data_IF_715892762422
#
_entry.id   IF_715892762422
#
_cell.length_a   1.000
_cell.length_b   1.000
_cell.length_c   1.000
_cell.angle_alpha   90.00
_cell.angle_beta   90.00
_cell.angle_gamma   90.00
#
_symmetry.space_group_name_H-M   'P 1'
#
loop_
_entity.id
_entity.type
_entity.pdbx_description
1 polymer ?
#
# COMPACT_ATOMS: atom_id res chain seq x y z
N UNK A 1 -20.45 -17.07 -4.76
CA UNK A 1 -20.23 -15.91 -3.69
C UNK A 1 -21.49 -15.09 -3.04
N UNK A 2 -21.79 -15.65 -1.82
CA UNK A 2 -23.02 -15.29 -1.24
C UNK A 2 -22.08 -13.94 -0.44
N UNK A 3 -22.24 -12.36 -0.92
CA UNK A 3 -22.23 -11.43 -0.15
C UNK A 3 -23.27 -11.12 0.58
N UNK A 4 -23.17 -11.10 2.30
CA UNK A 4 -23.72 -10.85 3.08
C UNK A 4 -24.17 -11.66 4.17
N UNK A 5 -23.75 -12.90 4.01
CA UNK A 5 -23.81 -14.09 4.63
C UNK A 5 -22.68 -14.98 4.91
N UNK A 6 -22.19 -15.37 6.06
CA UNK A 6 -20.87 -16.34 6.26
C UNK A 6 -19.54 -15.32 5.72
N UNK A 7 -18.73 -15.96 5.43
CA UNK A 7 -17.60 -15.94 4.97
C UNK A 7 -17.41 -15.50 2.96
N UNK A 8 -16.44 -15.29 2.60
CA UNK A 8 -16.03 -14.92 1.42
C UNK A 8 -14.75 -15.00 0.90
N UNK A 9 -14.84 -15.74 -0.06
CA UNK A 9 -13.49 -15.72 -0.73
C UNK A 9 -13.46 -15.19 -2.10
N UNK A 10 -12.84 -14.30 -2.12
CA UNK A 10 -13.01 -12.79 -3.38
C UNK A 10 -11.43 -13.14 -4.74
N UNK A 11 -11.82 -13.56 -5.09
CA UNK A 11 -10.45 -13.76 -6.43
C UNK A 11 -11.25 -12.98 -7.62
N UNK A 12 -12.20 -11.60 -7.39
CA UNK A 12 -12.53 -10.92 -8.66
C UNK A 12 -11.32 -9.93 -8.98
N UNK A 13 -10.46 -9.50 -8.30
CA UNK A 13 -9.26 -9.15 -8.18
C UNK A 13 -8.12 -9.59 -9.32
N UNK A 14 -7.64 -11.29 -8.82
CA UNK A 14 -6.89 -11.99 -9.55
C UNK A 14 -7.83 -12.82 -10.96
N UNK A 15 -8.45 -14.08 -10.32
CA UNK A 15 -9.04 -14.48 -11.22
C UNK A 15 -9.90 -13.87 -12.31
N UNK A 16 -10.76 -12.84 -11.49
CA UNK A 16 -11.88 -11.89 -12.36
C UNK A 16 -11.12 -10.93 -13.51
N UNK A 17 -9.68 -10.51 -13.01
CA UNK A 17 -9.17 -9.28 -13.45
C UNK A 17 -9.54 -8.11 -13.57
N UNK A 18 -10.70 -7.76 -11.78
CA UNK A 18 -11.24 -6.16 -11.79
C UNK A 18 -10.02 -5.67 -10.94
N UNK A 19 -10.02 -4.43 -10.76
CA UNK A 19 -9.20 -3.90 -10.46
C UNK A 19 -9.02 -3.46 -8.67
N UNK A 20 -8.01 -3.16 -8.46
CA UNK A 20 -8.11 -3.46 -7.03
C UNK A 20 -8.86 -2.63 -5.99
N UNK A 21 -9.39 -0.94 -6.78
CA UNK A 21 -10.85 -0.46 -6.58
C UNK A 21 -12.09 -1.39 -6.02
N UNK A 22 -11.58 -2.41 -6.74
CA UNK A 22 -13.15 -3.32 -6.62
C UNK A 22 -13.39 -3.59 -4.94
N UNK A 23 -12.63 -4.01 -4.23
CA UNK A 23 -12.40 -4.06 -3.28
C UNK A 23 -13.04 -3.18 -1.84
N UNK A 24 -13.08 -2.19 -2.43
CA UNK A 24 -13.77 -1.50 -1.86
C UNK A 24 -15.63 -0.94 -1.70
N UNK A 25 -15.88 -1.93 -2.70
CA UNK A 25 -17.47 -2.35 -2.89
C UNK A 25 -17.54 -3.75 -2.83
N UNK A 26 -16.50 -4.64 -2.91
CA UNK A 26 -17.12 -6.11 -3.21
C UNK A 26 -16.46 -6.61 -1.63
N UNK A 27 -17.69 -6.08 -0.63
CA UNK A 27 -17.56 -5.95 0.50
C UNK A 27 -18.23 -7.46 1.54
N UNK A 28 -17.77 -8.16 2.13
CA UNK A 28 -18.28 -9.51 2.97
C UNK A 28 -18.34 -9.10 3.94
N UNK A 29 -19.02 -9.90 5.43
CA UNK A 29 -19.64 -9.49 6.15
C UNK A 29 -17.82 -10.45 6.78
N UNK A 30 -17.22 -11.06 6.47
CA UNK A 30 -15.93 -11.77 6.57
C UNK A 30 -15.07 -11.91 4.90
N UNK A 31 -13.67 -11.37 5.32
CA UNK A 31 -13.28 -11.68 4.31
C UNK A 31 -12.04 -13.14 4.19
N UNK A 32 -12.90 -14.15 3.99
CA UNK A 32 -11.64 -15.15 4.28
C UNK A 32 -11.05 -15.69 3.62
N UNK A 33 -10.50 -14.79 2.37
CA UNK A 33 -9.28 -15.47 1.05
C UNK A 33 -9.87 -14.32 0.16
N UNK A 34 -8.70 -13.47 0.11
CA UNK A 34 -8.33 -12.79 -1.23
C UNK A 34 -6.87 -12.79 -1.81
N UNK A 35 -6.38 -12.50 -2.91
CA UNK A 35 -4.64 -12.61 -3.11
C UNK A 35 -4.79 -11.58 -4.63
N UNK A 36 -3.25 -11.50 -4.20
CA UNK A 36 -2.32 -11.15 -5.35
C UNK A 36 -0.84 -11.56 -5.56
N UNK A 37 -0.14 -11.86 -6.89
CA UNK A 37 0.72 -12.25 -6.86
C UNK A 37 2.21 -11.29 -7.44
N UNK A 38 3.58 -11.58 -6.79
CA UNK A 38 4.52 -11.48 -7.16
C UNK A 38 5.80 -12.64 -7.48
N UNK A 39 6.70 -12.12 -8.38
CA UNK A 39 7.90 -12.36 -7.52
C UNK A 39 8.68 -12.88 -6.51
N UNK A 40 9.44 -13.64 -6.09
CA UNK A 40 10.01 -13.18 -4.88
C UNK A 40 11.18 -12.23 -4.99
N UNK A 41 12.13 -12.46 -3.78
CA UNK A 41 13.20 -11.55 -4.35
C UNK A 41 14.03 -11.50 -5.27
N UNK A 42 15.22 -11.18 -5.75
CA UNK A 42 16.20 -11.56 -6.90
C UNK A 42 17.02 -12.75 -5.94
N UNK A 43 17.24 -12.38 -4.65
CA UNK A 43 18.19 -13.37 -3.88
C UNK A 43 17.59 -15.04 -3.92
N UNK A 44 16.47 -14.83 -4.16
CA UNK A 44 15.52 -16.15 -3.99
C UNK A 44 15.40 -16.87 -5.32
N UNK A 45 15.33 -15.70 -6.27
CA UNK A 45 15.30 -16.29 -7.64
C UNK A 45 16.06 -16.83 -8.09
N UNK A 46 17.81 -16.12 -7.74
CA UNK A 46 18.73 -16.71 -8.13
C UNK A 46 19.38 -18.02 -7.03
N UNK A 47 18.56 -18.69 -6.58
CA UNK A 47 18.43 -20.21 -6.40
C UNK A 47 18.40 -21.09 -7.44
N UNK A 48 17.03 -20.67 -8.04
CA UNK A 48 16.48 -21.94 -9.15
C UNK A 48 16.62 -21.03 -10.37
N UNK A 49 16.98 -20.08 -10.83
CA UNK A 49 17.02 -19.28 -12.31
C UNK A 49 18.70 -18.77 -11.98
N UNK A 50 19.15 -19.37 -13.48
CA UNK A 50 20.73 -18.13 -13.69
C UNK A 50 20.34 -17.24 -14.78
N UNK A 51 21.32 -15.83 -14.86
CA UNK A 51 21.01 -15.04 -15.55
C UNK A 51 20.24 -14.88 -16.89
N UNK A 52 20.85 -16.32 -17.67
CA UNK A 52 19.70 -16.12 -19.01
C UNK A 52 18.17 -15.80 -19.06
N UNK A 53 17.90 -16.90 -17.29
CA UNK A 53 16.24 -17.08 -17.00
C UNK A 53 15.68 -15.92 -16.88
N UNK A 54 15.95 -14.68 -16.64
CA UNK A 54 15.73 -13.51 -16.30
C UNK A 54 15.01 -12.66 -17.20
N UNK A 55 13.82 -13.13 -17.70
CA UNK A 55 12.98 -12.97 -18.34
C UNK A 55 11.73 -14.03 -17.72
N UNK A 56 10.62 -12.96 -17.79
CA UNK A 56 8.95 -13.39 -17.28
C UNK A 56 8.04 -14.64 -17.90
N UNK A 57 9.10 -14.67 -18.90
CA UNK A 57 8.40 -16.18 -19.82
C UNK A 57 9.15 -17.60 -20.00
N UNK A 58 10.71 -17.10 -19.66
CA UNK A 58 11.01 -18.23 -19.49
C UNK A 58 10.62 -19.45 -19.13
N UNK A 59 11.37 -21.02 -19.64
CA UNK A 59 10.71 -21.88 -18.90
C UNK A 59 10.84 -22.05 -17.24
N UNK A 60 12.14 -21.64 -16.96
CA UNK A 60 11.85 -21.67 -15.77
C UNK A 60 11.48 -21.11 -14.87
N UNK A 61 11.05 -19.32 -15.03
CA UNK A 61 10.30 -18.70 -14.49
C UNK A 61 8.83 -19.20 -14.41
N UNK A 62 8.18 -20.16 -15.73
CA UNK A 62 7.06 -20.33 -15.63
C UNK A 62 7.11 -21.85 -15.03
N UNK A 63 8.15 -22.78 -15.52
CA UNK A 63 8.01 -23.88 -13.88
C UNK A 63 8.10 -23.58 -12.19
N UNK A 64 8.40 -21.99 -12.39
CA UNK A 64 8.16 -21.65 -10.35
C UNK A 64 7.19 -20.84 -10.79
N UNK A 65 6.08 -21.15 -11.56
CA UNK A 65 4.52 -20.26 -11.41
C UNK A 65 3.86 -20.98 -10.78
N UNK A 66 3.01 -20.37 -9.62
CA UNK A 66 2.21 -21.46 -9.37
C UNK A 66 0.27 -20.97 -9.97
N UNK A 67 -0.05 -20.29 -11.00
CA UNK A 67 -0.70 -20.23 -11.68
C UNK A 67 -0.36 -20.11 -13.07
N UNK A 68 -0.80 -20.67 -14.01
CA UNK A 68 -0.47 -20.51 -15.80
C UNK A 68 -0.39 -19.40 -16.02
N UNK A 69 -1.52 -18.25 -15.63
CA UNK A 69 -1.41 -17.05 -16.31
C UNK A 69 -0.78 -16.12 -15.84
N UNK A 70 0.04 -16.38 -14.42
CA UNK A 70 0.14 -15.64 -13.40
C UNK A 70 2.06 -14.85 -13.56
N UNK A 71 2.22 -14.57 -14.72
CA UNK A 71 3.43 -13.92 -14.51
C UNK A 71 2.92 -13.12 -15.91
N UNK A 72 1.95 -12.96 -16.81
CA UNK A 72 1.72 -12.20 -18.16
C UNK A 72 0.36 -11.44 -17.05
N UNK A 73 -0.15 -11.84 -16.06
CA UNK A 73 -1.40 -10.99 -15.17
C UNK A 73 -0.93 -10.00 -14.49
N UNK A 74 0.46 -10.28 -13.84
CA UNK A 74 1.21 -9.59 -13.05
C UNK A 74 1.74 -8.12 -14.49
N UNK A 75 1.94 -8.54 -15.02
CA UNK A 75 2.48 -7.28 -15.72
C UNK A 75 0.87 -6.57 -16.62
N UNK A 76 0.00 -7.34 -16.87
CA UNK A 76 -1.29 -6.62 -16.65
C UNK A 76 -1.94 -5.74 -16.15
N UNK A 77 -1.67 -5.96 -14.58
CA UNK A 77 -1.55 -5.39 -13.65
C UNK A 77 -0.76 -4.01 -13.46
N UNK A 78 0.67 -4.31 -13.62
CA UNK A 78 1.80 -3.30 -13.50
C UNK A 78 1.09 -2.48 -14.78
N UNK A 79 1.01 -2.66 -15.95
CA UNK A 79 0.59 -1.61 -17.09
C UNK A 79 -0.56 -0.32 -16.55
N UNK A 80 -1.60 -1.12 -15.34
CA UNK A 80 -2.45 0.15 -14.77
C UNK A 80 -2.23 1.27 -14.17
N UNK A 81 -1.23 0.80 -12.99
CA UNK A 81 -0.85 1.42 -12.50
C UNK A 81 0.66 1.71 -12.06
N UNK A 82 1.50 1.44 -12.92
CA UNK A 82 3.09 1.59 -12.79
C UNK A 82 3.42 2.03 -14.15
N UNK A 83 4.76 2.15 -14.68
CA UNK A 83 5.42 2.14 -15.69
C UNK A 83 5.98 0.50 -15.97
N UNK A 84 5.82 -0.01 -16.89
CA UNK A 84 6.33 -1.63 -17.43
C UNK A 84 7.81 -1.29 -16.47
N UNK A 85 8.95 -1.81 -15.89
CA UNK A 85 10.37 -1.72 -16.14
C UNK A 85 10.84 -2.81 -17.22
N UNK A 86 11.68 -2.18 -18.04
CA UNK A 86 12.30 -3.41 -19.49
C UNK A 86 13.21 -4.16 -18.43
N UNK A 87 13.95 -3.59 -17.93
CA UNK A 87 14.40 -4.49 -16.97
C UNK A 87 14.17 -6.02 -16.02
N UNK A 88 14.46 -7.23 -16.29
CA UNK A 88 14.06 -8.10 -14.85
C UNK A 88 13.78 -7.62 -13.98
N UNK A 89 14.81 -7.79 -13.23
CA UNK A 89 15.20 -7.62 -11.80
C UNK A 89 14.44 -5.88 -11.66
N UNK A 90 13.65 -4.87 -11.99
CA UNK A 90 13.12 -3.71 -11.86
C UNK A 90 11.78 -3.96 -11.98
N UNK A 91 11.46 -4.88 -13.05
CA UNK A 91 10.08 -5.62 -13.21
C UNK A 91 9.94 -6.48 -11.40
N UNK A 92 10.25 -7.20 -11.35
CA UNK A 92 10.22 -8.17 -9.52
C UNK A 92 10.44 -6.80 -8.81
N UNK A 93 11.43 -5.67 -8.57
CA UNK A 93 10.89 -4.75 -7.82
C UNK A 93 9.25 -4.28 -8.04
N UNK A 94 9.29 -3.68 -8.99
CA UNK A 94 7.71 -3.14 -9.41
C UNK A 94 6.79 -3.73 -8.65
N UNK A 95 6.95 -5.62 -9.38
CA UNK A 95 5.84 -6.07 -8.85
C UNK A 95 5.55 -6.93 -7.71
N UNK A 96 6.87 -6.61 -6.63
CA UNK A 96 6.87 -6.51 -4.97
C UNK A 96 5.77 -5.61 -4.68
N UNK A 97 6.30 -4.07 -4.98
CA UNK A 97 5.57 -2.96 -4.87
C UNK A 97 4.10 -3.25 -5.19
N UNK A 98 3.92 -3.67 -6.35
CA UNK A 98 2.35 -3.74 -7.02
C UNK A 98 1.46 -4.69 -5.75
N UNK A 99 2.15 -5.70 -5.69
CA UNK A 99 1.75 -6.74 -4.86
C UNK A 99 0.79 -5.95 -3.37
N UNK A 100 2.38 -5.49 -2.74
CA UNK A 100 2.00 -5.18 -1.84
C UNK A 100 1.10 -3.87 -1.41
N UNK A 101 0.87 -2.68 -2.37
CA UNK A 101 -0.07 -1.74 -2.57
C UNK A 101 -1.35 -2.85 -2.81
N UNK A 102 -1.50 -3.06 -3.44
CA UNK A 102 -2.82 -4.04 -3.99
C UNK A 102 -3.87 -4.25 -2.67
N UNK A 103 -2.88 -5.43 -2.01
CA UNK A 103 -3.06 -6.45 -1.08
C UNK A 103 -3.52 -5.20 0.23
N UNK A 104 -2.76 -3.84 0.46
CA UNK A 104 -2.65 -3.38 1.67
C UNK A 104 -4.21 -2.34 1.21
N UNK A 105 -4.39 -2.00 -0.01
CA UNK A 105 -5.52 -0.99 -0.54
C UNK A 105 -6.80 -2.56 0.35
N UNK A 106 -7.17 -3.71 -0.35
CA UNK A 106 -8.12 -4.58 0.32
C UNK A 106 -8.21 -4.76 1.67
N UNK A 107 -6.95 -4.88 2.40
CA UNK A 107 -6.77 -5.29 3.82
C UNK A 107 -7.89 -3.58 4.78
N UNK A 108 -7.20 -2.70 3.81
CA UNK A 108 -7.22 -1.05 4.13
C UNK A 108 -8.98 -0.91 4.28
N UNK A 109 -9.61 -1.60 2.51
CA UNK A 109 -10.99 -1.56 3.05
C UNK A 109 -11.92 -1.97 3.65
N UNK A 110 -11.55 -3.52 4.00
CA UNK A 110 -12.15 -4.74 4.76
C UNK A 110 -12.22 -3.87 6.30
N UNK A 111 -11.31 -3.05 6.69
CA UNK A 111 -11.24 -2.57 8.44
C UNK A 111 -12.06 -1.57 7.90
N UNK A 112 -11.83 -0.51 7.07
CA UNK A 112 -12.59 0.85 7.06
C UNK A 112 -14.26 0.94 7.52
N UNK A 113 -14.45 -0.85 6.78
CA UNK A 113 -16.61 -0.71 6.50
C UNK A 113 -16.47 -1.67 7.98
N UNK A 114 -16.03 -2.04 8.68
CA UNK A 114 -16.09 -2.23 10.20
C UNK A 114 -17.16 -1.17 10.75
N UNK A 115 -18.58 -1.68 11.50
CA UNK A 115 -18.57 -2.92 11.91
C UNK A 115 -19.34 -3.73 10.79
N UNK A 116 -19.55 -3.66 9.55
CA UNK A 116 -19.93 -4.65 8.36
C UNK A 116 -18.96 -5.70 8.11
N UNK A 117 -18.09 -5.27 7.75
CA UNK A 117 -16.70 -6.61 7.66
C UNK A 117 -15.67 -6.53 8.74
N UNK A 118 -15.87 -7.54 9.70
CA UNK A 118 -15.34 -7.92 10.84
C UNK A 118 -14.10 -8.83 11.11
N UNK A 119 -13.76 -8.74 10.07
CA UNK A 119 -12.20 -10.11 9.20
C UNK A 119 -11.73 -10.30 7.95
N UNK A 120 -10.73 -10.01 7.89
CA UNK A 120 -9.97 -10.13 6.69
C UNK A 120 -8.58 -11.01 6.77
N UNK A 121 -8.74 -12.22 5.85
CA UNK A 121 -7.91 -12.45 5.75
C UNK A 121 -7.05 -13.15 4.28
N UNK A 122 -5.55 -12.97 3.83
CA UNK A 122 -5.57 -12.65 2.67
C UNK A 122 -4.55 -14.52 2.24
N UNK A 123 -4.81 -14.53 0.84
CA UNK A 123 -3.75 -15.22 0.34
C UNK A 123 -2.33 -15.29 -0.15
N UNK A 124 -1.77 -15.24 0.52
CA UNK A 124 -0.88 -16.53 1.51
C UNK A 124 0.16 -15.92 2.13
N UNK A 125 0.18 -16.47 3.60
CA UNK A 125 1.30 -16.24 4.42
C UNK A 125 2.62 -16.51 3.76
N UNK A 126 2.80 -17.61 3.37
CA UNK A 126 4.73 -18.77 3.18
C UNK A 126 4.23 -19.54 2.02
N UNK A 127 5.38 -19.57 1.26
CA UNK A 127 5.32 -20.73 0.28
C UNK A 127 6.29 -21.87 0.94
N UNK A 128 5.80 -23.16 0.02
CA UNK A 128 6.61 -24.22 0.64
C UNK A 128 7.45 -24.48 -0.43
N UNK A 129 7.73 -23.75 -1.21
CA UNK A 129 8.96 -23.91 -2.37
C UNK A 129 9.48 -22.85 -2.80
N UNK A 130 10.68 -22.55 -3.21
CA UNK A 130 10.78 -21.01 -4.31
C UNK A 130 9.97 -21.07 -5.44
N UNK A 131 9.05 -19.94 -5.50
CA UNK A 131 7.85 -19.80 -6.76
C UNK A 131 7.26 -18.52 -6.43
N UNK A 132 7.00 -18.02 -7.80
CA UNK A 132 5.95 -17.04 -7.81
C UNK A 132 4.51 -17.12 -7.57
N UNK A 133 4.46 -16.49 -6.53
CA UNK A 133 3.01 -16.72 -5.90
C UNK A 133 2.04 -15.48 -5.51
N UNK A 134 1.22 -15.68 -4.48
CA UNK A 134 0.45 -15.07 -3.54
C UNK A 134 1.02 -14.86 -1.80
N UNK A 135 2.21 -15.12 -1.42
CA UNK A 135 2.69 -15.19 -0.62
C UNK A 135 3.04 -13.82 -0.02
N UNK A 136 3.41 -13.64 0.85
CA UNK A 136 3.85 -12.26 2.12
C UNK A 136 5.17 -12.65 2.41
N UNK A 137 5.63 -13.94 2.56
CA UNK A 137 6.61 -14.19 3.32
C UNK A 137 7.53 -15.85 2.06
N UNK A 138 8.67 -15.47 1.75
CA UNK A 138 8.87 -16.64 0.57
C UNK A 138 9.36 -17.72 1.12
N UNK A 139 9.95 -18.68 0.18
CA UNK A 139 10.28 -19.87 0.90
C UNK A 139 11.64 -19.88 2.09
N UNK A 140 11.99 -19.13 1.79
CA UNK A 140 13.33 -18.87 2.65
C UNK A 140 13.01 -18.06 4.10
N UNK A 141 12.24 -17.75 3.76
CA UNK A 141 11.20 -16.38 5.18
C UNK A 141 11.82 -15.30 4.89
N UNK A 142 11.95 -14.59 3.58
CA UNK A 142 12.20 -13.26 3.32
C UNK A 142 11.19 -12.79 3.06
N UNK A 143 10.68 -11.27 3.69
CA UNK A 143 9.76 -10.96 3.73
C UNK A 143 9.55 -10.07 2.01
N UNK A 144 8.66 -10.30 1.41
CA UNK A 144 8.12 -9.43 0.29
C UNK A 144 7.65 -8.27 0.76
N UNK A 145 7.20 -7.56 -0.08
CA UNK A 145 6.77 -6.10 0.10
C UNK A 145 5.67 -5.83 0.80
N UNK A 146 4.83 -7.21 0.45
CA UNK A 146 3.66 -7.03 0.62
C UNK A 146 3.49 -7.53 2.60
N UNK A 147 4.33 -8.65 2.76
CA UNK A 147 4.97 -8.54 4.31
C UNK A 147 4.65 -7.26 5.41
N UNK A 148 5.46 -6.54 4.52
CA UNK A 148 5.50 -4.84 5.27
C UNK A 148 4.34 -4.26 5.36
N UNK A 149 3.81 -4.26 4.01
CA UNK A 149 2.59 -3.04 3.87
C UNK A 149 1.18 -3.75 4.62
N UNK A 150 1.04 -5.54 4.91
CA UNK A 150 0.11 -5.88 5.78
C UNK A 150 0.12 -5.79 7.28
N UNK A 151 1.91 -5.73 7.69
CA UNK A 151 2.12 -5.11 8.80
C UNK A 151 1.60 -3.83 9.78
N UNK A 152 1.79 -2.84 8.23
CA UNK A 152 1.23 -1.96 8.31
C UNK A 152 -0.36 -1.34 8.59
N UNK A 153 -1.06 -1.84 7.51
CA UNK A 153 -2.56 -2.40 7.57
C UNK A 153 -2.98 -2.99 8.60
N UNK A 154 -2.50 -3.91 9.01
CA UNK A 154 -2.87 -4.43 10.43
C UNK A 154 -2.51 -3.60 11.56
N UNK A 155 -1.91 -2.18 11.50
CA UNK A 155 -1.09 -1.71 12.96
C UNK A 155 -2.87 -1.39 13.84
N UNK A 156 -2.64 -1.66 15.37
CA UNK A 156 -3.68 -1.87 16.20
C UNK A 156 -4.72 -0.38 15.78
N UNK A 157 -3.67 0.77 15.58
CA UNK A 157 -4.30 2.05 14.80
C UNK A 157 -3.45 2.70 13.73
N UNK A 158 -4.15 3.25 12.92
CA UNK A 158 -3.95 3.36 11.70
C UNK A 158 -4.63 3.85 11.09
N UNK A 159 -3.98 5.19 10.12
CA UNK A 159 -4.89 6.23 9.10
C UNK A 159 -4.74 5.87 7.92
N UNK A 160 -6.11 5.68 7.60
CA UNK A 160 -6.20 5.26 5.89
C UNK A 160 -7.33 6.77 5.21
N UNK A 161 -6.53 7.30 4.43
CA UNK A 161 -7.02 8.11 3.59
C UNK A 161 -7.29 7.43 2.34
N UNK A 162 -8.93 8.18 1.68
CA UNK A 162 -9.06 7.64 0.67
C UNK A 162 -9.83 8.36 0.05
N UNK A 163 -9.54 8.89 -1.58
CA UNK A 163 -10.55 9.59 -2.29
C UNK A 163 -12.04 8.55 -2.55
N UNK A 164 -13.06 9.17 -2.57
CA UNK A 164 -14.72 9.16 -3.26
C UNK A 164 -15.24 9.94 -3.67
N UNK A 165 -14.86 9.91 -5.12
CA UNK A 165 -15.35 10.39 -5.99
C UNK A 165 -14.34 11.84 -6.04
N UNK A 166 -14.60 12.77 -6.12
CA UNK A 166 -14.04 14.84 -5.98
C UNK A 166 -13.80 14.69 -4.51
N UNK A 167 -13.86 14.11 -3.47
CA UNK A 167 -13.31 14.00 -2.08
C UNK A 167 -12.67 13.22 -1.30
N UNK A 168 -11.47 13.38 -0.25
CA UNK A 168 -10.68 12.91 0.42
C UNK A 168 -11.32 12.60 1.93
N UNK A 169 -11.45 11.24 2.09
CA UNK A 169 -12.42 11.20 3.48
C UNK A 169 -10.63 10.62 4.20
N UNK A 170 -10.52 10.75 5.25
CA UNK A 170 -9.20 10.21 6.09
C UNK A 170 -10.18 9.29 7.33
N UNK A 171 -10.02 8.21 7.63
CA UNK A 171 -10.84 7.24 8.66
C UNK A 171 -9.23 7.08 9.30
N UNK A 172 -9.69 7.10 10.87
CA UNK A 172 -9.21 6.11 12.16
C UNK A 172 -9.12 4.99 12.22
N UNK A 173 -8.75 4.15 12.18
CA UNK A 173 -9.05 2.74 12.15
C UNK A 173 -8.33 2.42 13.58
N UNK A 174 -9.35 1.46 14.28
CA UNK A 174 -8.73 0.96 16.26
C UNK A 174 -8.60 -0.30 16.17
N UNK A 175 -7.95 -1.51 16.49
CA UNK A 175 -8.30 -2.90 16.89
C UNK A 175 -8.03 -2.73 18.17
N UNK A 176 -7.74 -1.51 19.34
CA UNK A 176 -7.48 -1.75 20.54
C UNK A 176 -8.71 -1.63 21.32
N UNK A 177 -9.01 -2.32 22.64
CA UNK A 177 -10.01 -2.14 23.13
C UNK A 177 -10.45 -1.38 23.83
N UNK A 178 -9.36 -0.02 24.37
CA UNK A 178 -9.68 1.17 24.87
C UNK A 178 -10.00 2.08 23.81
N UNK A 179 -10.43 3.29 24.78
CA UNK A 179 -10.56 4.28 23.68
C UNK A 179 -9.31 5.29 23.92
N UNK A 180 -8.20 6.07 23.10
CA UNK A 180 -7.51 6.66 23.10
C UNK A 180 -8.14 8.34 22.87
N UNK A 181 -7.77 9.15 23.73
CA UNK A 181 -8.64 10.65 23.79
C UNK A 181 -7.20 11.55 23.77
N UNK A 182 -7.54 12.82 23.22
CA UNK A 182 -6.66 13.96 23.23
C UNK A 182 -5.89 13.49 22.39
N UNK A 183 -6.12 12.75 21.15
CA UNK A 183 -4.80 12.87 20.06
C UNK A 183 -5.20 13.75 19.12
N UNK A 184 -4.15 14.06 18.21
CA UNK A 184 -4.17 14.87 17.30
C UNK A 184 -3.78 14.78 15.64
N UNK A 185 -4.50 14.98 14.63
CA UNK A 185 -4.22 14.37 13.25
C UNK A 185 -3.46 15.76 12.73
N UNK A 186 -2.20 15.49 12.66
CA UNK A 186 -1.91 16.69 11.42
C UNK A 186 -1.74 16.02 10.21
N UNK A 187 -2.09 17.19 8.97
CA UNK A 187 -2.21 16.65 6.94
C UNK A 187 -1.58 18.08 6.79
N UNK A 188 -0.56 16.96 5.98
CA UNK A 188 0.22 18.31 5.32
C UNK A 188 0.25 17.95 3.67
N UNK A 189 -0.28 18.77 2.78
CA UNK A 189 0.34 18.91 1.47
C UNK A 189 1.31 19.11 1.28
N UNK A 190 2.09 18.51 0.47
CA UNK A 190 3.43 19.16 0.06
C UNK A 190 3.82 18.45 -1.25
N UNK A 191 4.68 19.43 -2.16
CA UNK A 191 5.20 18.89 -4.00
C UNK A 191 5.99 18.08 -3.91
N UNK A 192 6.83 17.13 -4.47
CA UNK A 192 7.60 16.76 -4.40
C UNK A 192 8.87 17.53 -4.80
N UNK A 193 8.75 18.72 -4.44
CA UNK A 193 10.15 19.35 -3.86
C UNK A 193 10.03 19.72 -2.81
N UNK A 194 9.24 19.55 -2.16
CA UNK A 194 9.49 19.54 -0.29
C UNK A 194 8.86 20.62 -0.13
N UNK A 195 8.03 21.89 -0.63
CA UNK A 195 7.24 22.71 -0.55
C UNK A 195 5.37 22.49 0.23
N UNK A 196 5.32 23.30 1.26
CA UNK A 196 4.07 23.13 1.14
C UNK A 196 3.09 24.19 0.76
N UNK A 197 1.93 23.05 -0.54
CA UNK A 197 0.79 23.30 -1.14
C UNK A 197 -0.27 24.05 -0.07
N UNK A 198 -0.58 23.65 0.99
CA UNK A 198 -1.48 24.34 1.41
C UNK A 198 -0.83 24.59 3.03
N UNK A 199 -1.84 25.20 4.07
CA UNK A 199 -1.35 25.39 5.13
C UNK A 199 -1.85 23.54 5.67
N UNK A 200 -0.78 23.59 7.01
CA UNK A 200 -1.21 22.24 7.85
C UNK A 200 -2.69 21.86 8.80
N UNK A 201 -3.41 21.27 8.38
CA UNK A 201 -4.57 20.90 8.77
C UNK A 201 -4.18 20.54 10.38
N UNK A 202 -4.77 20.68 11.47
CA UNK A 202 -4.71 20.21 12.53
C UNK A 202 -6.25 19.91 13.40
N UNK A 203 -6.58 18.56 13.12
CA UNK A 203 -7.86 17.97 14.40
C UNK A 203 -7.38 18.07 15.50
N UNK A 204 -7.69 18.43 16.81
CA UNK A 204 -7.53 18.33 17.84
C UNK A 204 -8.15 17.69 18.64
N UNK A 205 -7.96 17.18 19.84
CA UNK A 205 -8.43 16.46 20.34
C UNK A 205 -9.68 15.75 20.40
N UNK A 206 -9.01 14.67 18.97
CA UNK A 206 -9.77 14.01 18.64
C UNK A 206 -9.57 12.57 19.81
N UNK A 207 -11.06 11.55 19.75
CA UNK A 207 -11.10 10.74 20.73
C UNK A 207 -11.47 9.18 19.30
N UNK A 208 -10.44 8.50 19.74
CA UNK A 208 -10.65 7.04 18.65
C UNK A 208 -10.85 6.36 19.38
N UNK A 209 -12.64 5.64 19.63
CA UNK A 209 -12.91 4.91 20.35
C UNK A 209 -12.40 3.29 20.13
N UNK A 210 -12.69 2.75 21.05
CA UNK A 210 -12.40 0.89 21.00
C UNK A 210 -12.69 0.28 19.76
N UNK A 211 -12.15 -0.27 18.90
CA UNK A 211 -12.88 -1.28 18.04
C UNK A 211 -13.57 -0.79 16.74
N UNK A 212 -13.16 0.13 16.12
CA UNK A 212 -13.59 1.40 15.41
C UNK A 212 -13.28 1.42 14.34
N UNK A 213 -13.93 2.13 13.18
CA UNK A 213 -13.86 2.55 12.01
C UNK A 213 -14.68 3.99 12.22
N UNK A 214 -13.66 5.27 12.06
CA UNK A 214 -14.29 6.71 11.99
C UNK A 214 -13.76 7.52 10.99
N UNK A 215 -14.77 8.02 10.02
CA UNK A 215 -13.96 9.21 8.83
C UNK A 215 -14.31 10.44 10.00
N UNK A 216 -12.98 11.04 10.09
CA UNK A 216 -12.45 12.46 11.21
C UNK A 216 -12.49 12.92 10.52
N UNK A 217 -12.13 13.22 8.95
CA UNK A 217 -12.27 14.35 7.94
C UNK A 217 -12.66 14.09 6.64
N UNK A 218 -13.28 14.92 6.34
CA UNK A 218 -13.69 14.83 4.92
C UNK A 218 -13.55 16.21 4.20
N UNK A 219 -13.00 16.29 2.50
CA UNK A 219 -12.93 17.68 2.10
C UNK A 219 -13.20 17.45 0.80
N UNK A 220 -13.42 18.32 0.06
CA UNK A 220 -13.43 18.23 -1.67
C UNK A 220 -12.15 18.35 -1.82
N UNK A 221 -11.40 18.02 -3.22
CA UNK A 221 -9.88 17.79 -3.41
C UNK A 221 -10.13 19.52 -3.88
N UNK A 222 -10.77 19.77 -4.78
CA UNK A 222 -10.63 21.65 -5.05
C UNK A 222 -10.28 23.04 -3.94
N UNK A 223 -11.04 22.30 -2.56
CA UNK A 223 -11.15 22.95 -1.35
C UNK A 223 -10.20 22.70 -1.27
N UNK A 224 -9.31 21.66 -0.78
CA UNK A 224 -8.01 21.19 -0.42
C UNK A 224 -6.82 21.86 -0.99
N UNK A 225 -7.35 22.03 -2.11
CA UNK A 225 -6.42 22.22 -3.06
C UNK A 225 -6.58 24.23 -3.41
N UNK A 226 -7.06 24.48 -2.81
CA UNK A 226 -7.64 25.89 -3.48
C UNK A 226 -6.82 27.30 -3.55
N UNK A 227 -5.50 26.87 -2.42
CA UNK A 227 -4.68 27.92 -2.62
C UNK A 227 -3.30 27.46 -3.89
N UNK A 228 -3.48 26.48 -4.66
CA UNK A 228 -2.59 26.17 -5.67
C UNK A 228 -2.87 27.08 -6.93
N UNK A 229 -1.98 27.69 -8.21
CA UNK A 229 -1.98 27.99 -9.11
C UNK A 229 -2.28 27.43 -10.31
N UNK A 230 -1.77 26.19 -9.98
CA UNK A 230 -1.85 24.93 -11.04
C UNK A 230 -3.56 24.67 -11.39
N UNK A 231 -4.19 24.08 -12.09
CA UNK A 231 -5.01 23.31 -12.57
C UNK A 231 -5.60 21.85 -11.31
N UNK A 232 -6.26 21.40 -10.79
CA UNK A 232 -6.78 20.54 -9.93
C UNK A 232 -5.87 19.58 -10.50
N UNK A 233 -6.32 19.01 -12.05
CA UNK A 233 -5.93 17.81 -12.72
C UNK A 233 -4.26 18.07 -12.30
N UNK A 234 -3.76 18.84 -12.80
CA UNK A 234 -2.42 19.07 -12.97
C UNK A 234 -1.47 19.07 -11.34
N UNK A 235 -2.25 19.61 -10.48
CA UNK A 235 -1.59 19.88 -8.91
C UNK A 235 -1.83 18.42 -8.28
N UNK A 236 -2.80 17.44 -8.64
CA UNK A 236 -2.81 16.01 -8.09
C UNK A 236 -1.61 15.15 -8.57
N UNK A 237 -0.43 15.53 -9.35
CA UNK A 237 0.65 14.91 -10.44
C UNK A 237 1.71 15.01 -9.26
N UNK A 238 0.96 16.23 -8.77
CA UNK A 238 2.68 16.86 -8.54
C UNK A 238 3.05 16.90 -6.70
N UNK A 239 2.11 16.46 -6.24
CA UNK A 239 1.71 16.35 -4.77
C UNK A 239 1.35 15.09 -3.99
N UNK A 240 1.55 15.13 -2.86
CA UNK A 240 1.24 13.68 -1.81
C UNK A 240 0.55 15.13 -0.55
N UNK A 241 -0.27 14.06 0.45
CA UNK A 241 -0.86 14.14 1.68
C UNK A 241 0.24 13.54 2.46
N UNK A 242 1.05 14.16 3.59
CA UNK A 242 1.46 13.93 4.94
C UNK A 242 0.66 13.54 5.47
N UNK A 243 0.15 12.21 6.42
CA UNK A 243 -0.81 12.36 7.47
C UNK A 243 0.00 11.74 8.76
N UNK A 244 -0.09 12.66 10.15
CA UNK A 244 0.83 12.23 11.34
C UNK A 244 -0.50 12.46 12.14
N UNK A 245 -0.74 10.92 12.95
CA UNK A 245 -1.27 11.23 14.34
C UNK A 245 -0.16 10.89 15.56
N UNK A 246 -0.75 11.85 16.70
CA UNK A 246 -0.29 11.77 17.81
C UNK A 246 -1.13 12.06 18.69
N UNK A 247 -0.44 11.38 19.99
CA UNK A 247 -0.99 11.32 21.04
C UNK A 247 -0.90 12.59 22.03
N UNK A 248 -1.88 12.08 23.63
CA UNK A 248 -1.40 13.78 23.66
C UNK A 248 0.10 14.04 24.90
N UNK A 249 0.98 13.13 24.17
CA UNK A 249 2.71 13.46 24.67
C UNK A 249 2.79 14.19 23.18
N UNK A 250 2.56 14.08 22.47
CA UNK A 250 3.39 13.83 21.20
C UNK A 250 4.09 13.18 20.72
N UNK A 251 4.14 12.21 20.84
CA UNK A 251 4.44 11.16 20.31
C UNK A 251 3.67 10.45 18.99
N UNK A 252 4.54 10.33 18.00
CA UNK A 252 4.02 9.76 16.36
C UNK A 252 3.31 8.08 16.64
N UNK A 253 1.67 8.00 16.34
CA UNK A 253 0.93 6.98 16.59
C UNK A 253 0.98 6.40 15.89
N UNK A 254 0.67 7.18 14.45
CA UNK A 254 0.77 6.28 13.20
C UNK A 254 0.84 7.04 12.27
N UNK A 255 2.07 7.03 11.15
CA UNK A 255 2.24 7.85 10.03
C UNK A 255 2.14 7.32 8.62
N UNK A 256 1.53 7.76 7.73
CA UNK A 256 1.26 7.59 6.35
C UNK A 256 1.17 8.83 5.23
N UNK A 257 1.60 8.26 3.74
CA UNK A 257 2.05 9.44 2.79
C UNK A 257 0.69 8.85 1.59
N UNK A 258 -0.56 9.33 1.36
CA UNK A 258 -1.60 9.69 0.35
C UNK A 258 -1.27 10.53 -0.77
N UNK A 259 -0.37 9.53 -2.14
CA UNK A 259 -1.04 10.13 -3.38
C UNK A 259 -2.05 10.33 -4.05
N UNK A 260 -2.37 11.33 -4.40
CA UNK A 260 -3.53 11.47 -5.10
C UNK A 260 -3.80 11.09 -7.07
N UNK A 261 -2.97 10.36 -7.17
CA UNK A 261 -2.97 9.92 -8.53
C UNK A 261 -1.73 8.50 -8.62
N UNK A 262 -2.68 7.84 -9.59
CA UNK A 262 -1.10 6.41 -10.17
C UNK A 262 0.13 6.95 -10.02
N UNK A 263 0.89 5.87 -9.49
CA UNK A 263 2.25 5.85 -9.46
C UNK A 263 3.05 6.39 -10.63
N UNK A 264 1.92 5.58 -11.82
CA UNK A 264 2.62 5.67 -13.38
C UNK A 264 2.60 7.57 -13.37
N UNK A 265 1.70 7.96 -13.07
CA UNK A 265 1.70 9.13 -13.50
C UNK A 265 1.41 10.91 -12.50
N UNK A 266 1.84 10.25 -11.40
CA UNK A 266 3.40 11.07 -10.72
C UNK A 266 4.33 11.83 -11.32
N UNK A 267 4.26 13.07 -11.22
CA UNK A 267 5.50 13.81 -11.83
C UNK A 267 6.33 14.44 -11.16
N UNK A 268 6.88 12.92 -10.72
CA UNK A 268 8.34 12.87 -9.99
C UNK A 268 9.65 13.63 -10.36
N UNK A 269 10.13 14.93 -9.56
CA UNK A 269 11.50 15.00 -10.09
C UNK A 269 12.55 14.32 -10.14
N UNK A 270 13.28 14.20 -11.56
CA UNK A 270 14.54 13.68 -11.23
C UNK A 270 15.58 13.81 -10.27
N UNK A 271 15.96 12.67 -9.40
CA UNK A 271 17.12 13.40 -8.10
C UNK A 271 18.01 12.14 -8.53
N UNK A 272 18.80 12.20 -7.90
CA UNK A 272 20.11 10.81 -7.11
C UNK A 272 20.12 10.82 -5.84
N UNK A 273 19.58 9.78 -5.22
CA UNK A 273 19.64 9.66 -3.98
C UNK A 273 20.86 8.70 -3.54
N UNK A 274 21.63 9.52 -2.82
CA UNK A 274 23.05 9.08 -2.16
C UNK A 274 22.92 8.68 -0.72
N UNK A 275 23.37 7.68 0.09
CA UNK A 275 23.46 7.39 1.13
C UNK A 275 24.42 7.02 1.75
N UNK A 276 24.89 6.72 3.11
CA UNK A 276 25.70 6.67 3.97
C UNK A 276 25.44 5.52 4.68
N UNK A 277 26.16 4.42 5.20
CA UNK A 277 25.75 3.38 6.12
C UNK A 277 27.13 3.36 7.20
N UNK A 278 26.60 3.40 8.51
CA UNK A 278 27.31 3.41 9.49
C UNK A 278 27.13 2.01 10.11
N UNK A 279 28.23 1.06 10.30
CA UNK A 279 27.84 -0.21 11.05
C UNK A 279 28.57 0.08 12.72
N UNK A 280 27.78 -0.43 13.71
CA UNK A 280 27.93 -0.46 14.53
C UNK A 280 28.09 -1.92 15.27
N UNK A 281 28.48 -2.58 16.46
CA UNK A 281 28.29 -3.51 17.07
C UNK A 281 26.70 -4.14 17.15
N UNK A 282 25.95 -4.41 16.28
CA UNK A 282 24.97 -5.49 16.05
C UNK A 282 23.60 -4.42 16.19
N UNK A 283 24.09 -3.26 15.28
CA UNK A 283 23.04 -2.36 14.50
C UNK A 283 23.61 -1.44 13.53
N UNK A 284 22.92 -1.28 12.30
CA UNK A 284 22.98 -0.91 10.82
C UNK A 284 22.19 0.82 10.63
N UNK A 285 23.35 1.75 10.59
CA UNK A 285 22.32 2.80 10.37
C UNK A 285 22.01 3.63 8.81
N UNK A 286 21.61 3.09 8.35
CA UNK A 286 21.60 3.97 6.77
C UNK A 286 20.83 5.04 6.48
N UNK A 287 21.52 5.85 6.38
CA UNK A 287 21.23 7.62 6.16
C UNK A 287 21.25 7.65 4.62
N UNK A 288 19.67 8.01 3.96
CA UNK A 288 19.32 8.27 2.84
C UNK A 288 19.50 10.17 2.24
N UNK A 289 20.00 10.13 1.45
CA UNK A 289 20.16 11.64 1.19
C UNK A 289 19.62 11.90 0.09
N UNK A 290 18.62 13.19 -0.36
CA UNK A 290 18.21 13.42 -1.62
C UNK A 290 17.87 14.61 -1.80
N UNK A 291 18.34 15.67 -2.91
CA UNK A 291 18.22 16.81 -2.88
C UNK A 291 16.63 17.44 -3.26
N UNK A 292 15.69 16.45 -3.35
CA UNK A 292 14.35 16.71 -3.08
C UNK A 292 13.52 15.82 -2.60
N UNK A 293 12.08 16.11 -2.06
CA UNK A 293 11.30 14.87 -1.46
C UNK A 293 10.90 13.65 -2.12
#
# INVERSE_FOLDING_TARGET
ESWGIGDSHNWGVWYGQKTFESLDTDLPRFMSEFGFQSFPEMKTIATFAAPEDYQIESEVMNAHQKSSIGNALIRTYMERDYIVPEKFEDFVYVGLVLQGQGMRHGLEAHRRNRPYCMGTLYWQLNDSWPVVSWSSIDYYGNWKALHYQAKRAFAPIHINPIQRNDSLCVYLLSDRLDTLEKMTLEMKVIDFEGKKISKPMLLKSLSVPANTSQCVYRTKLDVLLSSTKRPLSEELLHCFMLLTLKDKSGHVVDETVYFFAKTKDLLLPETTISYKMKQTDGECELTLLSPVL
#
